data_IF_820302155135
#
_entry.id   IF_820302155135
#
_cell.length_a   1.000
_cell.length_b   1.000
_cell.length_c   1.000
_cell.angle_alpha   90.00
_cell.angle_beta   90.00
_cell.angle_gamma   90.00
#
_symmetry.space_group_name_H-M   'P 1'
#
loop_
_entity.id
_entity.type
_entity.pdbx_description
1 polymer ?
#
# COMPACT_ATOMS: atom_id res chain seq x y z
N UNK A 1 1.91 -2.51 -18.18
CA UNK A 1 1.91 -1.51 -17.46
C UNK A 1 2.49 -1.46 -16.48
N UNK A 2 3.26 -0.62 -16.37
CA UNK A 2 3.65 -0.60 -14.78
C UNK A 2 3.16 -0.12 -13.90
N UNK A 3 3.02 -0.96 -12.33
CA UNK A 3 2.68 -0.25 -11.02
C UNK A 3 2.55 1.26 -11.06
N UNK A 4 3.88 1.28 -11.05
CA UNK A 4 4.39 3.11 -10.90
C UNK A 4 3.29 3.81 -11.74
N UNK A 5 3.07 3.55 -13.15
CA UNK A 5 2.07 4.14 -13.60
C UNK A 5 0.90 4.59 -13.70
N UNK A 6 0.16 3.10 -13.31
CA UNK A 6 -1.01 3.04 -12.63
C UNK A 6 -1.03 3.54 -11.23
N UNK A 7 -0.30 3.54 -10.06
CA UNK A 7 -0.35 3.98 -9.12
C UNK A 7 -0.45 5.89 -9.39
N UNK A 8 0.40 6.54 -10.49
CA UNK A 8 0.81 7.83 -10.77
C UNK A 8 -0.42 8.40 -11.54
N UNK A 9 -1.24 7.51 -12.30
CA UNK A 9 -2.64 8.28 -12.67
C UNK A 9 -3.85 7.80 -11.97
N UNK A 10 -3.75 6.93 -10.84
CA UNK A 10 -4.77 6.77 -9.78
C UNK A 10 -4.62 8.11 -8.87
N UNK A 11 -2.84 8.66 -8.48
CA UNK A 11 -3.25 9.77 -7.34
C UNK A 11 -3.22 10.93 -8.17
N UNK A 12 -3.31 10.84 -9.43
CA UNK A 12 -4.14 12.40 -10.04
C UNK A 12 -5.36 12.50 -10.16
N UNK A 13 -6.16 11.43 -9.74
CA UNK A 13 -7.22 11.73 -8.93
C UNK A 13 -7.54 12.00 -7.38
N UNK A 14 -8.11 13.20 -7.41
CA UNK A 14 -8.20 13.86 -5.63
C UNK A 14 -8.84 13.19 -4.91
N UNK A 15 -10.13 12.17 -5.31
CA UNK A 15 -10.51 11.25 -4.17
C UNK A 15 -9.85 10.08 -3.93
N UNK A 16 -8.89 9.58 -4.73
CA UNK A 16 -8.13 8.50 -4.50
C UNK A 16 -6.97 8.91 -3.94
N UNK A 17 -6.39 10.49 -4.07
CA UNK A 17 -4.75 10.75 -3.12
C UNK A 17 -5.48 11.08 -1.85
N UNK A 18 -6.11 11.45 -1.47
CA UNK A 18 -6.98 11.66 -0.42
C UNK A 18 -6.90 10.66 0.66
N UNK A 19 -7.65 9.56 -0.27
CA UNK A 19 -7.89 8.43 0.79
C UNK A 19 -6.35 7.67 0.77
N UNK A 20 -5.51 7.47 -0.21
CA UNK A 20 -4.28 6.81 0.18
C UNK A 20 -3.30 8.07 1.08
N UNK A 21 -3.39 9.50 1.26
CA UNK A 21 -2.61 9.77 2.06
C UNK A 21 -3.11 9.42 3.63
N UNK A 22 -4.99 9.46 3.69
CA UNK A 22 -5.71 8.83 4.97
C UNK A 22 -5.24 7.63 5.70
N UNK A 23 -4.80 6.59 4.41
CA UNK A 23 -4.61 5.40 5.19
C UNK A 23 -3.20 5.38 5.54
N UNK A 24 -2.07 5.88 4.81
CA UNK A 24 -0.76 6.23 4.55
C UNK A 24 0.03 6.92 5.90
N UNK A 25 -0.73 8.23 5.97
CA UNK A 25 -0.15 9.18 6.52
C UNK A 25 -0.73 9.26 8.09
N UNK A 26 0.13 8.86 8.81
CA UNK A 26 -1.17 8.41 9.99
C UNK A 26 -0.39 8.94 11.53
N UNK A 27 -1.15 9.68 12.46
CA UNK A 27 -0.28 9.61 13.63
C UNK A 27 0.46 8.53 14.37
N UNK A 28 -0.06 7.07 14.03
CA UNK A 28 0.70 6.32 14.42
C UNK A 28 1.77 6.00 14.30
N UNK A 29 2.09 5.99 12.61
CA UNK A 29 3.52 6.04 12.05
C UNK A 29 4.26 7.02 11.77
N UNK A 30 3.54 8.46 11.81
CA UNK A 30 4.14 9.49 11.71
C UNK A 30 4.37 10.84 12.98
N UNK A 31 3.85 10.11 13.97
CA UNK A 31 3.51 11.25 15.17
C UNK A 31 2.92 12.33 14.85
N UNK A 32 1.68 12.74 15.94
CA UNK A 32 1.13 13.74 16.11
C UNK A 32 1.62 15.28 15.32
N UNK A 33 3.07 15.44 15.72
CA UNK A 33 3.49 16.55 15.87
C UNK A 33 3.75 16.90 14.35
N UNK A 34 4.14 15.76 13.30
CA UNK A 34 4.25 16.43 12.08
C UNK A 34 3.12 15.78 11.15
N UNK A 35 2.21 15.16 11.31
CA UNK A 35 1.10 14.28 10.50
C UNK A 35 0.48 15.45 9.17
N UNK A 36 0.29 16.63 10.08
CA UNK A 36 -0.56 17.78 9.30
C UNK A 36 0.22 18.15 7.97
N UNK A 37 1.36 18.67 8.60
CA UNK A 37 2.29 19.36 7.81
C UNK A 37 2.90 18.84 6.75
N UNK A 38 3.23 17.01 7.15
CA UNK A 38 3.69 16.42 6.43
C UNK A 38 1.99 15.99 4.76
N UNK A 39 1.49 15.74 5.78
CA UNK A 39 0.24 15.29 5.06
C UNK A 39 0.13 16.83 3.95
N UNK A 40 -0.42 17.58 4.13
CA UNK A 40 -1.14 18.95 3.11
C UNK A 40 0.52 19.18 2.30
N UNK A 41 1.99 18.88 2.77
CA UNK A 41 2.80 19.03 1.74
C UNK A 41 2.73 17.96 0.27
N UNK A 42 2.52 16.52 0.96
CA UNK A 42 2.03 15.28 -0.14
C UNK A 42 1.15 15.46 -0.69
N UNK A 43 0.47 16.28 -0.51
CA UNK A 43 -1.32 16.43 -1.10
C UNK A 43 -1.06 17.60 -2.35
N UNK A 44 0.15 18.31 -2.09
CA UNK A 44 0.42 19.45 -3.13
C UNK A 44 1.43 19.11 -4.00
N UNK A 45 1.56 17.88 -4.03
CA UNK A 45 3.35 17.30 -5.08
C UNK A 45 2.21 17.03 -5.84
N UNK A 46 3.10 16.95 -7.36
CA UNK A 46 3.05 16.09 -8.65
C UNK A 46 2.81 14.28 -8.73
N UNK A 47 1.54 14.01 -9.00
CA UNK A 47 1.11 12.67 -8.66
C UNK A 47 2.69 11.60 -9.34
N UNK A 48 3.52 11.86 -9.79
CA UNK A 48 4.36 11.20 -10.11
C UNK A 48 5.52 11.01 -8.94
N UNK A 49 5.32 12.28 -8.50
CA UNK A 49 6.49 12.39 -7.42
C UNK A 49 5.79 11.97 -6.22
N UNK A 50 4.63 11.99 -5.72
CA UNK A 50 3.83 11.52 -4.35
C UNK A 50 4.27 9.92 -4.76
N UNK A 51 3.88 9.33 -6.31
CA UNK A 51 3.84 8.01 -6.17
C UNK A 51 5.44 7.26 -6.08
N UNK A 52 6.70 8.32 -6.29
CA UNK A 52 7.77 7.67 -5.95
C UNK A 52 8.04 7.55 -4.73
N UNK A 53 7.36 9.28 -4.03
CA UNK A 53 7.90 8.88 -2.07
C UNK A 53 7.42 7.51 -1.76
N UNK A 54 5.69 7.64 -2.09
CA UNK A 54 5.08 6.13 -1.54
C UNK A 54 5.90 4.93 -1.74
N UNK A 55 6.42 4.75 -2.80
CA UNK A 55 6.90 3.50 -2.89
C UNK A 55 8.30 3.66 -2.48
N UNK A 56 8.85 4.63 -2.94
CA UNK A 56 10.70 4.74 -2.77
C UNK A 56 10.99 4.99 -1.40
N UNK A 57 10.00 5.34 -0.73
CA UNK A 57 10.24 6.26 0.64
C UNK A 57 10.48 7.14 1.01
N UNK A 58 10.29 8.00 1.69
CA UNK A 58 10.66 8.91 2.15
C UNK A 58 11.45 9.64 2.82
N UNK A 59 12.60 10.78 2.91
CA UNK A 59 13.83 10.46 4.29
C UNK A 59 12.91 11.39 4.42
N UNK A 60 13.88 12.35 5.89
CA UNK A 60 13.40 13.75 6.37
C UNK A 60 14.51 14.53 6.06
N UNK A 61 15.33 14.25 4.95
CA UNK A 61 16.26 15.33 3.95
C UNK A 61 15.28 16.04 3.05
N UNK A 62 14.33 15.00 2.68
CA UNK A 62 13.26 15.54 1.13
C UNK A 62 12.46 16.68 1.52
N UNK A 63 11.92 16.88 3.38
CA UNK A 63 11.52 17.67 3.70
C UNK A 63 11.39 19.27 3.44
N UNK A 64 10.43 19.98 2.77
CA UNK A 64 10.92 21.36 2.35
C UNK A 64 10.23 22.25 3.74
N UNK A 65 10.57 21.47 4.91
CA UNK A 65 10.14 21.78 6.60
C UNK A 65 11.38 21.41 7.76
N UNK A 66 11.22 21.90 8.56
CA UNK A 66 12.01 21.31 9.76
C UNK A 66 10.46 20.87 10.49
N UNK A 67 10.50 19.30 10.95
CA UNK A 67 9.81 18.75 12.28
C UNK A 67 10.04 19.67 13.26
N UNK A 68 8.95 19.90 13.75
CA UNK A 68 8.59 20.72 15.06
C UNK A 68 8.59 19.62 16.28
N UNK A 69 8.44 18.71 16.32
CA UNK A 69 8.21 17.62 17.14
C UNK A 69 9.57 17.26 17.90
N UNK A 70 9.76 16.65 18.85
CA UNK A 70 11.08 16.10 19.26
C UNK A 70 11.54 14.82 18.74
N UNK A 71 9.89 13.88 18.72
CA UNK A 71 10.74 12.99 17.20
C UNK A 71 10.91 13.49 16.49
N UNK A 72 10.68 14.11 15.60
CA UNK A 72 11.70 15.07 14.16
C UNK A 72 12.84 15.23 14.25
N UNK A 73 13.00 15.90 15.56
CA UNK A 73 14.31 16.47 15.86
C UNK A 73 15.64 15.28 16.44
N UNK A 74 15.05 14.18 16.23
CA UNK A 74 15.81 12.96 16.53
C UNK A 74 15.98 11.88 15.50
N UNK A 75 15.06 12.49 14.41
CA UNK A 75 15.37 11.57 13.67
C UNK A 75 16.68 11.88 12.78
N UNK A 76 17.76 11.23 12.49
CA UNK A 76 18.90 11.18 11.84
C UNK A 76 18.61 12.40 10.20
N UNK A 77 19.36 12.71 9.39
CA UNK A 77 18.55 13.52 8.22
C UNK A 77 18.51 12.29 7.02
N UNK A 78 19.53 10.84 7.29
CA UNK A 78 19.43 9.71 6.69
C UNK A 78 17.93 9.22 6.71
N UNK A 79 17.39 9.40 7.82
CA UNK A 79 16.10 8.58 8.34
C UNK A 79 15.03 8.56 7.43
N UNK A 80 14.43 7.58 7.53
CA UNK A 80 12.89 7.12 6.63
C UNK A 80 11.61 7.96 7.62
N UNK A 81 11.12 9.21 6.92
CA UNK A 81 9.94 9.18 7.73
C UNK A 81 8.68 8.05 6.87
N UNK A 82 8.78 7.90 5.70
CA UNK A 82 8.22 6.96 4.83
C UNK A 82 8.70 5.89 4.34
N UNK A 83 9.29 4.25 4.76
CA UNK A 83 10.02 3.53 4.63
C UNK A 83 9.81 2.99 3.20
N UNK A 84 10.60 3.05 2.22
CA UNK A 84 10.11 2.24 1.08
C UNK A 84 9.37 1.14 1.06
N UNK A 85 9.21 0.84 0.09
CA UNK A 85 8.30 -0.80 -0.23
C UNK A 85 9.66 -1.97 -0.95
N UNK A 86 9.92 -3.16 0.18
CA UNK A 86 10.56 -3.87 -0.27
C UNK A 86 10.34 -4.26 -1.46
N UNK A 87 9.11 -4.84 -1.98
CA UNK A 87 8.70 -5.92 -2.79
C UNK A 87 7.56 -5.63 -3.99
N UNK A 88 7.22 -4.41 -3.69
CA UNK A 88 5.69 -3.86 -5.15
C UNK A 88 6.35 -4.44 -6.25
N UNK A 89 7.68 -4.74 -6.69
CA UNK A 89 8.01 -5.59 -8.16
C UNK A 89 6.72 -6.49 -8.17
N UNK A 90 6.39 -7.90 -6.93
CA UNK A 90 6.06 -9.73 -6.47
C UNK A 90 4.82 -8.70 -6.85
N UNK A 91 4.11 -7.97 -7.65
CA UNK A 91 2.30 -7.26 -7.66
C UNK A 91 1.47 -8.64 -7.24
N UNK A 92 1.59 -9.61 -7.20
CA UNK A 92 1.03 -11.11 -7.46
C UNK A 92 1.09 -11.30 -5.94
N UNK A 93 1.79 -10.91 -5.03
CA UNK A 93 1.83 -11.58 -3.47
C UNK A 93 1.24 -10.31 -2.67
N UNK A 94 0.31 -9.26 -3.19
CA UNK A 94 0.33 -8.34 -2.34
C UNK A 94 -1.92 -8.09 -3.00
N UNK A 95 -2.16 -8.73 -4.60
CA UNK A 95 -3.18 -9.51 -4.69
C UNK A 95 -2.55 -10.11 -5.63
N UNK A 96 -4.09 -11.15 -5.46
CA UNK A 96 -3.66 -12.42 -6.78
C UNK A 96 -5.73 -12.17 -7.68
N UNK A 97 -5.38 -12.12 -8.99
CA UNK A 97 -5.93 -12.52 -9.99
C UNK A 97 -7.02 -14.20 -9.30
N UNK A 98 -8.05 -14.63 -9.36
CA UNK A 98 -8.93 -15.59 -9.15
C UNK A 98 -10.21 -15.65 -9.94
N UNK A 99 -9.48 -16.49 -10.97
CA UNK A 99 -10.75 -16.47 -12.20
C UNK A 99 -10.99 -14.53 -12.26
N UNK A 100 -11.88 -14.61 -11.86
CA UNK A 100 -13.37 -13.32 -12.58
C UNK A 100 -13.14 -12.00 -11.50
N UNK A 101 -12.25 -12.60 -10.46
CA UNK A 101 -12.19 -11.69 -8.96
C UNK A 101 -11.15 -11.43 -8.60
N UNK A 102 -10.78 -10.84 -7.54
CA UNK A 102 -9.45 -10.23 -7.45
C UNK A 102 -9.03 -10.27 -5.16
N UNK A 103 -8.09 -11.18 -5.00
CA UNK A 103 -7.83 -11.04 -3.79
C UNK A 103 -7.23 -9.78 -3.27
N UNK A 104 -6.93 -8.75 -2.11
CA UNK A 104 -6.52 -8.05 -1.42
C UNK A 104 -5.73 -8.91 -0.53
N UNK A 105 -4.31 -8.66 -0.39
CA UNK A 105 -3.96 -9.44 0.49
C UNK A 105 -3.49 -8.93 1.77
N UNK A 106 -4.01 -9.55 3.44
CA UNK A 106 -3.25 -9.16 4.50
C UNK A 106 -1.75 -9.78 4.27
N UNK A 107 -0.90 -8.47 4.08
CA UNK A 107 0.59 -9.53 4.34
C UNK A 107 0.88 -9.87 5.50
N UNK A 108 2.05 -10.38 5.69
CA UNK A 108 2.56 -11.40 6.16
C UNK A 108 3.37 -10.04 7.43
N UNK A 109 4.22 -9.56 6.28
CA UNK A 109 5.27 -8.68 6.78
C UNK A 109 4.51 -7.40 6.94
N UNK A 110 4.93 -6.70 8.09
CA UNK A 110 4.33 -5.07 8.13
C UNK A 110 4.81 -4.11 7.29
N UNK A 111 6.32 -4.64 6.63
CA UNK A 111 6.87 -4.05 5.94
C UNK A 111 6.09 -3.44 4.70
N UNK A 112 5.43 -5.02 3.97
CA UNK A 112 4.42 -5.13 2.93
C UNK A 112 3.22 -4.71 2.59
N UNK A 113 2.88 -4.32 4.06
CA UNK A 113 0.91 -3.51 4.42
C UNK A 113 1.02 -2.80 3.19
N UNK A 114 1.50 -1.76 3.69
CA UNK A 114 1.28 -0.22 2.27
C UNK A 114 1.40 -0.79 0.94
N UNK A 115 1.53 -2.34 0.56
CA UNK A 115 1.85 -2.54 -1.39
C UNK A 115 0.73 -2.82 -1.69
N UNK A 116 -0.38 -3.51 -0.50
CA UNK A 116 -1.60 -3.93 -0.74
C UNK A 116 -2.90 -2.93 -0.52
N UNK A 117 -2.61 -1.89 0.29
CA UNK A 117 -2.70 -0.44 -0.13
C UNK A 117 -2.88 0.08 -1.03
N UNK A 118 -1.28 0.27 -1.62
CA UNK A 118 -1.50 1.02 -2.84
C UNK A 118 -2.01 0.25 -4.27
N UNK A 119 -1.72 -0.88 -3.87
CA UNK A 119 -2.50 -2.17 -5.29
C UNK A 119 -4.22 -1.30 -4.82
N UNK A 120 -4.47 -1.90 -3.94
CA UNK A 120 -6.03 -1.45 -3.63
C UNK A 120 -6.77 -0.05 -4.23
N UNK A 121 -5.70 0.83 -3.87
CA UNK A 121 -6.16 2.15 -4.52
C UNK A 121 -6.34 1.84 -6.19
N UNK A 122 -5.06 1.61 -6.71
CA UNK A 122 -5.47 1.31 -8.05
C UNK A 122 -6.71 0.76 -8.33
N UNK A 123 -6.88 -0.94 -8.00
CA UNK A 123 -8.85 -1.56 -8.22
C UNK A 123 -9.58 -0.33 -8.03
N UNK A 124 -10.06 0.14 -6.84
CA UNK A 124 -10.99 1.31 -6.30
C UNK A 124 -11.19 2.70 -7.40
N UNK A 125 -9.96 2.96 -8.18
CA UNK A 125 -10.31 4.45 -8.23
C UNK A 125 -9.59 4.44 -9.59
N UNK A 126 -8.52 3.61 -10.20
CA UNK A 126 -8.39 3.86 -11.32
C UNK A 126 -9.43 3.59 -12.92
N UNK A 127 -9.60 4.23 -13.63
CA UNK A 127 -10.68 3.81 -14.75
C UNK A 127 -10.49 2.78 -15.13
N UNK A 128 -9.42 2.02 -15.50
CA UNK A 128 -9.44 0.91 -16.23
C UNK A 128 -10.00 -0.72 -14.88
N UNK A 129 -9.65 -0.41 -14.01
CA UNK A 129 -10.10 -1.37 -12.64
C UNK A 129 -11.74 -0.70 -11.90
N UNK A 130 -11.69 0.13 -12.13
CA UNK A 130 -12.77 1.02 -11.02
C UNK A 130 -14.22 0.40 -11.72
N UNK A 131 -14.65 -0.54 -10.21
CA UNK A 131 -16.52 -0.94 -11.12
C UNK A 131 -16.27 -2.31 -11.30
N UNK A 132 -15.09 -2.48 -11.98
CA UNK A 132 -14.54 -3.89 -12.83
C UNK A 132 -13.68 -4.69 -12.47
N UNK A 133 -13.24 -4.81 -11.40
CA UNK A 133 -12.85 -5.44 -10.33
C UNK A 133 -13.18 -6.07 -9.23
N UNK A 134 -13.70 -7.10 -9.32
CA UNK A 134 -14.90 -7.93 -7.86
C UNK A 134 -13.79 -8.12 -6.93
N UNK A 135 -13.25 -7.42 -5.27
CA UNK A 135 -12.89 -8.00 -4.56
C UNK A 135 -13.21 -9.45 -3.96
N UNK A 136 -12.68 -10.32 -4.17
CA UNK A 136 -13.10 -11.81 -3.67
C UNK A 136 -13.00 -11.85 -2.14
N UNK A 137 -12.27 -11.31 -1.56
CA UNK A 137 -11.41 -11.67 -0.13
C UNK A 137 -10.27 -10.55 0.18
N UNK A 138 -10.14 -10.00 1.44
CA UNK A 138 -9.22 -8.66 2.05
C UNK A 138 -9.56 -7.60 1.43
N UNK A 139 -9.01 -7.10 3.02
CA UNK A 139 -9.55 -5.42 2.26
C UNK A 139 -8.50 -4.87 3.58
N UNK A 140 -7.09 -3.46 2.80
CA UNK A 140 -6.00 -3.49 3.39
C UNK A 140 -6.61 -2.16 4.59
N UNK A 141 -7.84 -2.10 5.07
CA UNK A 141 -8.28 -1.42 5.96
C UNK A 141 -8.70 -1.92 7.20
N UNK A 142 -9.08 -3.78 6.95
CA UNK A 142 -8.96 -4.09 7.88
C UNK A 142 -7.89 -4.77 8.80
N UNK A 143 -8.13 -5.49 10.20
CA UNK A 143 -6.66 -6.18 10.89
C UNK A 143 -7.32 -7.31 11.08
N UNK A 144 -6.88 -8.24 10.16
CA UNK A 144 -7.10 -10.11 9.59
C UNK A 144 -6.49 -10.58 10.89
N UNK A 145 -5.67 -10.30 11.48
CA UNK A 145 -5.05 -10.49 13.41
C UNK A 145 -4.47 -11.66 12.56
N UNK A 146 -4.69 -13.07 12.99
CA UNK A 146 -2.91 -13.69 12.43
C UNK A 146 -3.44 -14.51 11.15
N UNK A 147 -4.45 -14.04 10.41
CA UNK A 147 -5.25 -14.54 9.46
C UNK A 147 -4.06 -13.86 7.77
N UNK A 148 -2.95 -14.09 7.91
CA UNK A 148 -2.23 -13.96 6.54
C UNK A 148 -1.93 -14.38 5.07
N UNK A 149 -1.88 -13.83 3.82
CA UNK A 149 -2.25 -14.72 2.86
C UNK A 149 -0.83 -13.54 1.98
N UNK A 150 -0.60 -14.35 1.06
CA UNK A 150 0.21 -13.79 -0.33
C UNK A 150 0.37 -14.64 -1.31
N UNK A 151 -0.58 -13.79 -2.37
CA UNK A 151 -0.54 -14.27 -3.48
C UNK A 151 0.26 -15.04 -4.54
N UNK A 152 1.65 -15.10 -4.10
CA UNK A 152 2.29 -16.14 -4.65
C UNK A 152 2.01 -17.87 -4.01
N UNK A 153 1.46 -17.69 -2.98
CA UNK A 153 0.97 -19.23 -2.70
C UNK A 153 -0.40 -19.54 -3.26
N UNK A 154 -1.05 -18.72 -3.90
CA UNK A 154 -2.37 -19.49 -4.86
C UNK A 154 -2.36 -19.48 -6.49
N UNK A 155 -3.18 -20.66 -6.38
CA UNK A 155 -2.69 -21.59 -7.59
C UNK A 155 -3.90 -21.74 -8.30
N UNK A 156 -5.07 -21.17 -9.31
CA UNK A 156 -5.71 -21.70 -9.84
C UNK A 156 -5.51 -22.43 -10.54
N UNK A 157 -6.68 -23.84 -10.57
CA UNK A 157 -6.36 -25.20 -11.43
C UNK A 157 -7.49 -25.29 -12.49
N UNK A 158 -8.32 -24.71 -12.58
CA UNK A 158 -9.78 -24.74 -13.08
C UNK A 158 -10.52 -25.48 -12.04
N UNK A 159 -11.82 -24.79 -12.72
CA UNK A 159 -13.20 -25.51 -12.44
C UNK A 159 -13.08 -24.76 -10.63
N UNK A 160 -13.18 -23.48 -11.18
CA UNK A 160 -13.20 -22.37 -9.36
C UNK A 160 -12.47 -23.05 -8.26
N UNK A 161 -11.56 -24.13 -8.39
CA UNK A 161 -10.62 -24.66 -7.30
C UNK A 161 -9.30 -23.74 -7.59
N UNK A 162 -9.04 -23.43 -5.97
CA UNK A 162 -7.66 -22.80 -5.88
C UNK A 162 -6.83 -23.83 -4.89
N UNK A 163 -5.51 -24.17 -5.67
CA UNK A 163 -4.60 -24.78 -4.88
C UNK A 163 -3.74 -23.45 -3.83
N UNK A 164 -3.86 -23.18 -1.98
CA UNK A 164 -3.45 -22.57 -1.34
C UNK A 164 -1.84 -23.25 -0.83
N UNK A 165 -0.85 -23.06 -1.25
CA UNK A 165 0.14 -23.25 0.01
C UNK A 165 0.18 -22.68 0.93
N UNK A 166 0.50 -23.32 2.00
CA UNK A 166 0.47 -23.32 3.34
C UNK A 166 1.83 -22.80 4.03
N UNK A 167 2.28 -21.94 4.98
CA UNK A 167 4.07 -21.66 4.86
C UNK A 167 3.66 -20.62 6.43
N UNK A 168 5.07 -19.61 6.13
CA UNK A 168 4.95 -18.17 6.94
C UNK A 168 4.46 -17.36 6.48
N UNK A 169 3.93 -17.68 5.42
CA UNK A 169 3.30 -15.53 4.82
C UNK A 169 1.96 -16.21 4.23
N UNK A 170 1.33 -17.26 4.38
CA UNK A 170 -0.17 -17.60 4.34
C UNK A 170 -0.25 -18.65 5.02
N UNK A 171 -0.99 -17.97 6.72
CA UNK A 171 -1.30 -18.80 7.36
C UNK A 171 -2.53 -19.54 7.45
N UNK A 172 -2.57 -20.98 8.25
CA UNK A 172 -3.77 -21.92 8.50
C UNK A 172 -5.20 -21.16 8.35
N UNK A 173 -5.15 -19.74 9.43
CA UNK A 173 -5.81 -18.79 9.26
C UNK A 173 -6.64 -18.13 8.43
N UNK A 174 -6.43 -17.98 7.18
CA UNK A 174 -6.74 -16.99 6.27
C UNK A 174 -6.93 -18.27 4.89
N UNK A 175 -6.89 -19.62 5.61
CA UNK A 175 -8.15 -20.49 4.63
C UNK A 175 -8.82 -21.19 4.90
#
# INVERSE_FOLDING_TARGET
>A
LEVHDLLTQTLAIPTARQWVLDQRITWNEIGVGMVSDLRAWLDELPAAQLAEYLVGGLLVSDLPFNPVSLFGQHLSHAGFILAPLPNLLFTRDSSAWLYDAVSLNPMHWPARQPETLLISAIYRYHPRFAGKAEVLWGDPLQHFGAATFEGGDLMPIGNRTVLVGMGESTSAQAV
#
